data_IF_091965853617
#
_entry.id   IF_091965853617
#
_cell.length_a   1.000
_cell.length_b   1.000
_cell.length_c   1.000
_cell.angle_alpha   90.00
_cell.angle_beta   90.00
_cell.angle_gamma   90.00
#
_symmetry.space_group_name_H-M   'P 1'
#
loop_
_entity.id
_entity.type
_entity.pdbx_description
1 polymer ?
#
# COMPACT_ATOMS: atom_id res chain seq x y z
N UNK A 1 -6.99 37.98 32.96
CA UNK A 1 -6.08 39.03 33.36
C UNK A 1 -6.40 39.77 34.38
N UNK A 2 -5.58 40.80 35.49
CA UNK A 2 -4.31 39.80 36.03
C UNK A 2 -4.81 39.81 37.61
N UNK A 3 -3.64 39.18 38.26
CA UNK A 3 -2.35 38.96 39.14
C UNK A 3 -1.79 38.02 38.88
N UNK A 4 -0.37 37.48 38.45
CA UNK A 4 0.64 38.24 38.29
C UNK A 4 1.44 38.62 39.78
N UNK A 5 2.91 38.28 39.82
CA UNK A 5 3.75 37.53 39.27
C UNK A 5 4.98 37.66 40.50
N UNK A 6 6.04 36.53 40.06
CA UNK A 6 7.05 36.15 40.00
C UNK A 6 8.26 37.55 40.82
N UNK A 7 9.91 37.37 41.02
CA UNK A 7 10.85 36.20 41.64
C UNK A 7 11.41 36.59 42.45
N UNK A 8 13.02 36.03 42.36
CA UNK A 8 14.06 36.18 42.58
C UNK A 8 14.56 36.56 44.37
N UNK A 9 15.86 35.72 44.84
CA UNK A 9 17.04 35.66 44.49
C UNK A 9 18.51 34.97 45.19
N UNK A 10 19.33 34.41 45.04
CA UNK A 10 20.51 34.21 45.86
C UNK A 10 21.02 32.50 45.95
N UNK A 11 21.95 32.22 44.89
CA UNK A 11 23.45 32.33 44.72
C UNK A 11 23.73 32.11 46.38
N UNK A 12 25.32 31.09 46.83
CA UNK A 12 26.44 31.01 45.40
C UNK A 12 27.00 29.85 46.43
N UNK A 13 27.56 28.60 45.67
CA UNK A 13 28.57 27.97 46.17
C UNK A 13 29.48 28.32 46.39
N UNK A 14 30.73 27.72 47.51
CA UNK A 14 32.16 27.50 46.90
C UNK A 14 32.15 25.95 47.25
N UNK A 15 32.50 24.34 46.80
CA UNK A 15 34.33 24.50 45.98
C UNK A 15 35.05 23.67 47.08
N UNK A 16 35.95 22.89 46.93
CA UNK A 16 36.18 21.63 45.89
C UNK A 16 37.35 21.10 47.31
N UNK A 17 37.59 19.82 47.06
CA UNK A 17 38.90 18.92 46.65
C UNK A 17 38.58 17.07 46.75
N UNK A 18 38.18 16.89 45.51
CA UNK A 18 39.58 16.42 44.65
C UNK A 18 40.49 14.66 45.46
N UNK A 19 40.05 13.80 44.46
CA UNK A 19 41.17 12.64 44.90
C UNK A 19 40.54 12.07 43.39
N UNK A 20 41.57 11.89 42.35
CA UNK A 20 41.53 10.95 41.42
C UNK A 20 41.69 9.48 41.45
N UNK A 21 41.75 9.07 40.15
CA UNK A 21 42.23 7.83 39.57
C UNK A 21 41.19 7.21 38.62
N UNK A 22 41.26 7.72 37.38
CA UNK A 22 41.39 7.43 36.11
C UNK A 22 40.81 5.89 35.79
N UNK A 23 40.27 5.53 35.08
CA UNK A 23 39.94 4.19 34.30
C UNK A 23 38.82 4.40 33.15
N UNK A 24 39.96 4.49 32.27
CA UNK A 24 39.02 4.20 30.81
C UNK A 24 37.63 3.48 30.12
N UNK A 25 37.17 4.71 29.32
CA UNK A 25 36.13 3.55 28.48
C UNK A 25 36.08 2.32 27.92
N UNK A 26 35.51 1.93 28.02
CA UNK A 26 34.90 0.61 27.30
C UNK A 26 33.86 0.43 25.96
N UNK A 27 33.93 0.63 24.71
CA UNK A 27 32.68 0.26 24.09
C UNK A 27 31.82 -1.28 23.93
N UNK A 28 30.60 -1.07 23.70
CA UNK A 28 30.05 -1.91 23.81
C UNK A 28 29.67 -2.30 22.13
N UNK A 29 30.00 -4.05 21.75
CA UNK A 29 30.49 -4.88 21.00
C UNK A 29 29.12 -5.01 19.70
N UNK A 30 28.62 -4.20 19.42
CA UNK A 30 27.94 -4.08 18.43
C UNK A 30 27.35 -3.27 16.86
N UNK A 31 28.60 -3.44 16.34
CA UNK A 31 28.70 -2.99 15.12
C UNK A 31 29.49 -4.20 14.16
N UNK A 32 30.44 -4.44 14.88
CA UNK A 32 31.32 -5.41 13.89
C UNK A 32 30.79 -6.93 13.31
N UNK A 33 29.72 -7.49 14.09
CA UNK A 33 28.96 -8.54 13.93
C UNK A 33 27.61 -8.24 12.57
N UNK A 34 27.46 -7.02 12.35
CA UNK A 34 26.60 -6.84 11.43
C UNK A 34 26.94 -6.82 10.00
N UNK A 35 28.14 -6.48 9.90
CA UNK A 35 29.54 -5.93 8.37
C UNK A 35 29.86 -7.53 8.16
N UNK A 36 29.73 -8.80 9.13
CA UNK A 36 30.24 -9.66 8.35
C UNK A 36 29.33 -10.76 8.25
N UNK A 37 28.21 -10.35 8.63
CA UNK A 37 27.13 -11.03 7.73
C UNK A 37 26.67 -10.10 6.41
N UNK A 38 27.25 -9.51 5.96
CA UNK A 38 27.19 -9.16 4.94
C UNK A 38 28.00 -9.57 4.00
N UNK A 39 28.58 -10.49 4.46
CA UNK A 39 30.16 -11.25 2.95
C UNK A 39 29.36 -12.23 2.72
N UNK A 40 28.44 -13.18 2.87
CA UNK A 40 28.17 -14.46 2.79
C UNK A 40 27.07 -14.40 1.69
N UNK A 41 26.75 -13.26 1.15
CA UNK A 41 25.76 -13.24 0.24
C UNK A 41 26.25 -12.95 -1.11
N UNK A 42 27.80 -13.10 -1.37
CA UNK A 42 28.06 -12.99 -2.85
C UNK A 42 28.92 -14.22 -3.38
N UNK A 43 28.46 -15.41 -3.10
CA UNK A 43 28.27 -16.86 -4.03
C UNK A 43 26.93 -17.87 -4.21
N UNK A 44 25.84 -16.97 -4.99
CA UNK A 44 25.00 -17.82 -5.61
C UNK A 44 24.84 -17.05 -7.18
N UNK A 45 25.69 -17.84 -7.64
CA UNK A 45 26.16 -17.48 -9.26
C UNK A 45 25.19 -18.71 -10.00
N UNK A 46 23.85 -18.24 -9.43
CA UNK A 46 22.45 -18.96 -10.67
C UNK A 46 22.65 -18.45 -11.90
N UNK A 47 23.08 -19.48 -13.01
CA UNK A 47 22.97 -19.04 -14.49
C UNK A 47 21.47 -18.52 -14.81
N UNK A 48 21.63 -17.28 -15.49
CA UNK A 48 20.46 -16.64 -16.07
C UNK A 48 20.22 -17.07 -17.04
N UNK A 49 19.11 -18.16 -17.79
CA UNK A 49 19.43 -18.46 -19.25
C UNK A 49 19.14 -16.83 -19.95
N UNK A 50 20.11 -16.50 -21.06
CA UNK A 50 19.71 -15.22 -21.83
C UNK A 50 19.19 -15.49 -22.97
N UNK A 51 17.53 -15.97 -22.43
CA UNK A 51 16.68 -15.31 -23.32
C UNK A 51 16.71 -14.04 -23.17
N UNK A 52 16.72 -13.30 -24.48
CA UNK A 52 16.72 -11.93 -25.08
C UNK A 52 14.69 -11.70 -24.98
N UNK A 53 14.33 -11.98 -23.62
CA UNK A 53 12.99 -11.19 -23.67
C UNK A 53 12.84 -10.21 -23.51
N UNK A 54 13.29 -9.47 -24.94
CA UNK A 54 13.57 -7.41 -24.88
C UNK A 54 12.33 -7.01 -23.80
N UNK A 55 12.87 -6.25 -23.36
CA UNK A 55 12.06 -5.78 -21.78
C UNK A 55 11.52 -4.31 -22.64
N UNK A 56 9.89 -5.01 -23.20
CA UNK A 56 8.81 -3.65 -24.39
C UNK A 56 8.96 -2.74 -23.71
N UNK A 57 10.08 -1.47 -23.89
CA UNK A 57 9.97 -0.09 -23.88
C UNK A 57 8.46 0.33 -23.89
N UNK A 58 8.28 0.56 -22.64
CA UNK A 58 6.44 1.14 -21.96
C UNK A 58 5.91 1.89 -23.48
N UNK A 59 4.94 0.90 -23.95
CA UNK A 59 4.23 1.56 -24.85
C UNK A 59 3.47 2.73 -24.83
N UNK A 60 3.73 3.88 -24.91
CA UNK A 60 2.98 5.15 -24.55
C UNK A 60 1.16 4.52 -25.15
N UNK A 61 0.50 4.66 -24.19
CA UNK A 61 -1.11 3.91 -24.27
C UNK A 61 -0.85 3.14 -23.58
N UNK A 62 -0.97 3.80 -21.90
CA UNK A 62 -0.49 3.14 -20.47
C UNK A 62 -2.15 2.75 -19.78
N UNK A 63 -2.68 1.74 -20.63
CA UNK A 63 -3.81 0.51 -20.47
C UNK A 63 -3.00 -0.69 -19.51
N UNK A 64 -4.14 -1.53 -19.35
CA UNK A 64 -4.20 -2.98 -18.74
C UNK A 64 -5.42 -3.90 -19.42
N UNK A 65 -5.41 -4.84 -19.92
CA UNK A 65 -6.37 -5.74 -19.71
C UNK A 65 -6.26 -7.12 -19.45
N UNK A 66 -7.43 -7.06 -18.56
CA UNK A 66 -7.82 -8.78 -18.71
C UNK A 66 -8.59 -9.55 -19.05
N UNK A 67 -7.83 -11.05 -19.58
CA UNK A 67 -8.56 -11.73 -20.68
C UNK A 67 -9.06 -13.05 -19.33
N UNK A 68 -10.10 -13.47 -19.88
CA UNK A 68 -10.40 -15.09 -19.24
C UNK A 68 -10.26 -15.84 -20.76
N UNK A 69 -9.30 -16.99 -20.54
CA UNK A 69 -9.16 -18.11 -21.19
C UNK A 69 -10.29 -19.30 -21.28
N UNK A 70 -11.38 -19.57 -21.68
CA UNK A 70 -12.30 -20.92 -21.37
C UNK A 70 -11.65 -22.21 -21.36
N UNK A 71 -12.12 -22.73 -20.77
CA UNK A 71 -11.35 -24.33 -20.62
C UNK A 71 -11.67 -25.51 -22.29
N UNK A 72 -12.17 -24.84 -23.02
CA UNK A 72 -12.07 -24.93 -24.35
C UNK A 72 -11.22 -23.94 -25.42
N UNK A 73 -10.34 -22.97 -24.63
CA UNK A 73 -9.34 -22.09 -25.08
C UNK A 73 -10.21 -21.06 -25.82
N UNK A 74 -11.34 -20.64 -25.55
CA UNK A 74 -11.83 -19.54 -26.23
C UNK A 74 -11.33 -18.51 -25.10
N UNK A 75 -10.85 -17.27 -25.68
CA UNK A 75 -10.26 -16.21 -25.11
C UNK A 75 -11.44 -14.85 -25.49
N UNK A 76 -11.97 -14.13 -24.15
CA UNK A 76 -12.21 -13.27 -24.13
C UNK A 76 -11.82 -11.94 -23.29
N UNK A 77 -12.25 -10.57 -23.43
CA UNK A 77 -11.86 -9.37 -22.87
C UNK A 77 -12.83 -9.58 -21.48
N UNK A 78 -12.14 -9.56 -20.32
CA UNK A 78 -12.86 -9.86 -18.75
C UNK A 78 -12.83 -8.07 -18.56
N UNK A 79 -11.46 -7.57 -18.87
CA UNK A 79 -11.52 -6.32 -17.86
C UNK A 79 -10.62 -5.06 -18.91
N UNK A 80 -10.96 -3.98 -18.93
CA UNK A 80 -9.77 -3.14 -19.48
C UNK A 80 -9.57 -1.64 -18.62
N UNK A 81 -8.27 -1.57 -18.32
CA UNK A 81 -8.23 -0.38 -17.27
C UNK A 81 -7.37 0.71 -18.87
N UNK A 82 -8.00 1.29 -18.99
CA UNK A 82 -7.56 2.48 -19.87
C UNK A 82 -6.39 3.40 -19.68
N UNK A 83 -6.17 3.74 -18.46
CA UNK A 83 -5.29 4.48 -17.40
C UNK A 83 -4.67 3.80 -16.06
N UNK A 84 -4.78 2.53 -16.15
CA UNK A 84 -4.25 2.02 -15.09
C UNK A 84 -3.23 0.55 -15.39
N UNK A 85 -2.11 0.35 -14.79
CA UNK A 85 -1.69 -0.76 -14.95
C UNK A 85 -2.64 -2.05 -13.67
N UNK A 86 -2.92 -3.33 -14.10
CA UNK A 86 -3.16 -4.07 -12.75
C UNK A 86 -1.54 -4.90 -12.77
N UNK A 87 -1.91 -4.98 -11.57
CA UNK A 87 -0.66 -5.28 -10.55
C UNK A 87 -1.00 -6.63 -9.45
N UNK A 88 -2.50 -6.83 -9.48
CA UNK A 88 -3.03 -8.04 -8.57
C UNK A 88 -4.21 -8.72 -9.22
N UNK A 89 -3.91 -9.80 -8.98
CA UNK A 89 -5.60 -9.93 -9.78
C UNK A 89 -5.91 -11.63 -8.49
N UNK A 90 -7.52 -11.76 -8.16
CA UNK A 90 -7.76 -12.81 -7.72
C UNK A 90 -9.17 -13.52 -7.69
N UNK A 91 -9.68 -14.31 -7.64
CA UNK A 91 -10.93 -15.12 -7.78
C UNK A 91 -11.34 -15.54 -6.93
N UNK A 92 -12.78 -14.85 -6.32
CA UNK A 92 -13.50 -16.05 -5.36
C UNK A 92 -14.81 -15.76 -5.75
N UNK A 93 -16.12 -16.43 -5.44
CA UNK A 93 -17.34 -16.25 -5.56
C UNK A 93 -17.68 -15.83 -6.50
N UNK A 94 -17.18 -16.13 -7.68
CA UNK A 94 -17.50 -15.84 -9.03
C UNK A 94 -17.11 -14.48 -9.54
N UNK A 95 -16.57 -14.06 -8.84
CA UNK A 95 -16.24 -12.37 -8.88
C UNK A 95 -14.72 -12.62 -9.05
N UNK A 96 -13.83 -11.32 -10.10
CA UNK A 96 -12.50 -11.06 -10.08
C UNK A 96 -11.84 -9.83 -9.46
N UNK A 97 -11.26 -9.82 -8.58
CA UNK A 97 -11.27 -8.79 -8.22
C UNK A 97 -9.30 -8.13 -8.61
N UNK A 98 -9.51 -6.96 -9.01
CA UNK A 98 -8.36 -6.37 -9.42
C UNK A 98 -7.64 -5.43 -9.04
N UNK A 99 -6.25 -5.25 -8.22
CA UNK A 99 -5.61 -4.74 -7.72
C UNK A 99 -4.38 -3.64 -8.73
N UNK A 100 -4.64 -2.33 -8.59
CA UNK A 100 -3.97 -1.38 -9.56
C UNK A 100 -2.76 -0.73 -9.06
N UNK A 101 -1.93 0.03 -9.33
CA UNK A 101 -0.65 0.60 -9.44
C UNK A 101 -0.53 1.96 -8.98
N UNK A 102 -1.42 2.82 -10.36
CA UNK A 102 -1.69 4.22 -10.24
C UNK A 102 -2.36 4.93 -9.35
N UNK A 103 -3.50 4.25 -8.86
CA UNK A 103 -4.75 4.96 -8.09
C UNK A 103 -5.10 3.94 -6.98
N UNK A 104 -4.27 2.72 -6.63
CA UNK A 104 -4.71 1.88 -5.65
C UNK A 104 -5.61 1.54 -5.52
N UNK A 105 -6.49 1.44 -7.06
CA UNK A 105 -7.86 0.77 -6.29
C UNK A 105 -7.58 -0.43 -6.51
N UNK A 106 -8.96 -1.23 -5.99
CA UNK A 106 -9.55 -2.90 -5.53
C UNK A 106 -10.61 -2.70 -6.53
N UNK A 107 -10.41 -3.06 -7.74
CA UNK A 107 -12.25 -2.99 -8.44
C UNK A 107 -12.71 -4.68 -8.35
N UNK A 108 -13.85 -4.92 -8.46
CA UNK A 108 -14.51 -5.95 -8.50
C UNK A 108 -15.32 -6.05 -9.77
N UNK A 109 -15.06 -7.53 -10.40
CA UNK A 109 -15.53 -7.57 -11.86
C UNK A 109 -16.84 -8.85 -11.68
N UNK A 110 -17.69 -9.46 -11.86
CA UNK A 110 -18.25 -10.20 -12.18
C UNK A 110 -17.94 -11.21 -13.60
N UNK A 111 -17.86 -12.17 -13.09
CA UNK A 111 -17.69 -13.56 -14.27
C UNK A 111 -18.46 -13.62 -14.59
N UNK A 112 -19.98 -14.08 -14.10
CA UNK A 112 -21.00 -14.51 -14.90
C UNK A 112 -21.44 -13.66 -16.06
N UNK A 113 -21.38 -11.95 -16.24
CA UNK A 113 -22.11 -11.57 -17.27
C UNK A 113 -20.73 -11.21 -17.94
N UNK A 114 -19.81 -11.39 -18.51
CA UNK A 114 -18.59 -11.12 -18.74
C UNK A 114 -17.89 -9.82 -18.70
N UNK A 115 -17.97 -9.29 -17.29
CA UNK A 115 -17.40 -8.38 -16.64
C UNK A 115 -17.92 -6.88 -16.61
N UNK A 116 -19.64 -7.05 -17.35
CA UNK A 116 -19.96 -5.91 -17.45
C UNK A 116 -20.91 -5.23 -15.98
N UNK A 117 -20.87 -6.23 -14.97
CA UNK A 117 -21.05 -5.30 -13.55
C UNK A 117 -19.54 -5.59 -13.12
N UNK A 118 -19.61 -4.20 -12.31
CA UNK A 118 -17.84 -3.62 -11.73
C UNK A 118 -18.38 -2.48 -10.97
N UNK A 119 -17.17 -2.89 -9.51
CA UNK A 119 -17.84 -2.01 -8.55
C UNK A 119 -15.77 -2.07 -8.07
N UNK A 120 -16.02 -0.59 -7.31
CA UNK A 120 -14.38 0.14 -6.79
C UNK A 120 -15.17 -0.27 -5.25
N UNK A 121 -14.26 -1.58 -5.06
CA UNK A 121 -14.46 -1.88 -3.26
C UNK A 121 -13.72 -1.05 -2.21
N UNK A 122 -12.36 -0.84 -2.10
CA UNK A 122 -11.85 -0.51 -1.96
C UNK A 122 -10.45 0.91 -2.69
N UNK A 123 -9.86 2.11 -2.68
CA UNK A 123 -8.95 2.71 -2.83
C UNK A 123 -8.12 3.44 -1.17
N UNK A 124 -7.04 2.71 -1.49
CA UNK A 124 -5.76 2.66 -0.35
C UNK A 124 -4.81 3.84 -0.90
N UNK A 125 -4.31 4.19 0.22
CA UNK A 125 -3.35 4.87 0.13
C UNK A 125 -2.16 4.49 1.13
N UNK A 126 -0.92 3.96 0.51
CA UNK A 126 -0.19 4.45 -0.80
C UNK A 126 -1.26 3.79 -2.20
N UNK A 127 -0.35 4.67 -3.12
CA UNK A 127 -0.34 4.32 -4.40
C UNK A 127 -0.29 2.66 -5.56
N UNK A 128 -0.22 1.95 -4.75
CA UNK A 128 -0.09 0.24 -5.45
C UNK A 128 -0.79 -0.97 -4.54
N UNK A 129 -1.47 -1.38 -4.92
CA UNK A 129 -1.90 -2.78 -4.84
C UNK A 129 -1.31 -3.88 -5.45
N UNK A 130 -0.47 -4.64 -4.56
CA UNK A 130 0.79 -5.54 -5.06
C UNK A 130 0.44 -7.24 -5.53
N UNK A 131 -0.65 -7.40 -3.72
CA UNK A 131 -1.56 -8.29 -3.63
C UNK A 131 -2.36 -8.90 -3.49
N UNK A 132 -3.38 -9.60 -3.49
CA UNK A 132 -4.50 -9.63 -3.08
C UNK A 132 -4.64 -11.21 -3.01
N UNK A 133 -5.36 -11.64 -1.91
CA UNK A 133 -5.81 -12.96 -1.34
C UNK A 133 -7.61 -12.69 -0.49
N UNK A 134 -8.03 -13.68 -1.14
CA UNK A 134 -9.22 -14.05 -0.66
C UNK A 134 -9.38 -15.11 0.22
N UNK A 135 -9.50 -14.96 1.58
CA UNK A 135 -9.72 -16.14 2.71
C UNK A 135 -10.86 -16.85 2.40
N UNK A 136 -11.53 -18.06 3.12
CA UNK A 136 -12.25 -19.23 2.82
C UNK A 136 -13.59 -18.25 4.07
N UNK A 137 -13.51 -17.14 4.44
CA UNK A 137 -13.84 -16.84 5.68
C UNK A 137 -15.06 -14.99 4.85
N UNK A 138 -14.25 -15.22 3.16
CA UNK A 138 -14.67 -14.17 2.35
C UNK A 138 -14.50 -12.65 3.11
N UNK A 139 -12.96 -12.72 3.64
CA UNK A 139 -12.39 -11.65 3.79
C UNK A 139 -11.29 -11.31 2.54
N UNK A 140 -10.84 -9.86 2.34
CA UNK A 140 -10.02 -9.90 1.32
C UNK A 140 -8.65 -9.04 1.58
N UNK A 141 -7.41 -10.07 1.60
CA UNK A 141 -6.09 -9.04 2.01
C UNK A 141 -5.46 -8.47 1.16
N UNK A 142 -4.93 -7.48 1.27
CA UNK A 142 -4.28 -6.38 0.44
C UNK A 142 -2.97 -6.42 1.02
N UNK A 143 -1.62 -6.54 -0.06
CA UNK A 143 -0.79 -6.28 0.31
C UNK A 143 -0.11 -4.96 -0.80
N UNK A 144 0.46 -3.47 -0.15
CA UNK A 144 0.48 -3.00 -0.69
C UNK A 144 2.15 -2.32 -0.88
N UNK A 145 2.50 -1.57 -2.30
CA UNK A 145 4.20 -1.11 -2.57
C UNK A 145 4.13 0.74 -1.81
N UNK A 146 5.50 0.84 -1.73
CA UNK A 146 5.96 1.84 -0.88
C UNK A 146 6.04 1.67 0.27
N UNK A 147 5.33 1.88 1.38
CA UNK A 147 5.25 1.45 2.66
C UNK A 147 4.48 -0.23 2.45
N UNK A 148 5.50 -1.19 3.07
CA UNK A 148 4.95 -2.63 2.71
C UNK A 148 3.59 -2.77 4.23
N UNK A 149 2.20 -2.40 3.20
CA UNK A 149 1.20 -2.50 4.62
C UNK A 149 0.39 -3.69 4.23
N UNK A 150 -0.48 -4.25 4.69
CA UNK A 150 -1.60 -5.35 4.87
C UNK A 150 -2.77 -4.26 5.24
N UNK A 151 -3.63 -4.50 4.17
CA UNK A 151 -4.94 -4.30 4.97
C UNK A 151 -5.71 -4.96 4.31
N UNK A 152 -6.97 -5.15 5.57
CA UNK A 152 -7.91 -6.65 5.23
C UNK A 152 -9.18 -5.72 4.95
N UNK A 153 -10.03 -6.11 4.10
CA UNK A 153 -11.21 -5.92 3.78
C UNK A 153 -12.43 -6.74 4.15
N UNK A 154 -13.42 -6.61 5.02
CA UNK A 154 -14.37 -7.79 5.49
C UNK A 154 -15.12 -7.46 4.66
N UNK A 155 -15.90 -8.80 4.03
CA UNK A 155 -17.00 -8.80 3.45
C UNK A 155 -18.67 -7.96 3.77
N UNK A 156 -18.93 -7.44 4.98
CA UNK A 156 -19.51 -7.27 5.75
C UNK A 156 -19.84 -5.31 5.39
N UNK A 157 -20.76 -5.27 5.13
CA UNK A 157 -21.10 -3.26 5.27
C UNK A 157 -21.11 -2.66 6.46
N UNK A 158 -20.30 -1.37 6.49
CA UNK A 158 -20.47 -0.70 7.81
C UNK A 158 -21.96 -0.41 7.77
N UNK A 159 -22.34 -0.46 9.04
CA UNK A 159 -23.76 0.06 9.60
C UNK A 159 -23.77 1.51 9.23
N UNK A 160 -22.74 2.03 9.61
CA UNK A 160 -22.39 3.42 9.33
C UNK A 160 -21.44 4.36 8.58
N UNK A 161 -21.60 5.04 7.82
CA UNK A 161 -20.29 6.16 7.21
C UNK A 161 -20.79 7.45 6.57
N UNK A 162 -19.60 8.21 7.06
CA UNK A 162 -19.66 9.58 6.28
C UNK A 162 -19.64 9.58 4.93
N UNK A 163 -20.17 10.56 4.70
CA UNK A 163 -20.39 11.25 2.63
C UNK A 163 -20.16 12.19 2.80
N UNK A 164 -19.03 12.83 2.38
CA UNK A 164 -19.10 14.15 1.93
C UNK A 164 -18.60 14.54 0.43
N UNK A 165 -20.32 15.05 0.08
CA UNK A 165 -19.95 15.70 -1.29
C UNK A 165 -19.50 17.10 -1.68
N UNK A 166 -19.57 16.88 -2.67
CA UNK A 166 -18.59 19.09 -2.59
C UNK A 166 -20.70 19.60 -2.97
N UNK A 167 -20.56 20.63 -2.44
CA UNK A 167 -21.51 21.70 -2.62
C UNK A 167 -22.07 22.12 -4.16
N UNK A 168 -22.59 21.38 -4.57
CA UNK A 168 -23.30 21.38 -5.81
C UNK A 168 -24.45 22.36 -6.23
N UNK A 169 -24.19 23.88 -6.56
CA UNK A 169 -25.11 24.36 -6.36
C UNK A 169 -26.14 23.79 -7.98
N UNK A 170 -27.46 23.72 -8.11
CA UNK A 170 -28.12 23.50 -9.39
C UNK A 170 -28.39 24.44 -9.64
N UNK A 171 -27.83 26.05 -9.55
CA UNK A 171 -27.76 27.04 -10.49
C UNK A 171 -29.37 27.63 -10.44
N UNK A 172 -30.75 27.05 -9.96
CA UNK A 172 -31.95 27.03 -10.18
C UNK A 172 -32.71 26.87 -9.40
N UNK A 173 -33.97 27.68 -9.54
CA UNK A 173 -35.23 27.58 -7.66
C UNK A 173 -35.60 26.54 -8.62
N UNK A 174 -35.69 25.23 -7.47
CA UNK A 174 -36.56 24.13 -7.59
C UNK A 174 -38.19 24.80 -6.93
N UNK A 175 -38.85 24.55 -7.69
CA UNK A 175 -40.53 24.58 -7.47
C UNK A 175 -41.07 23.39 -7.22
N UNK A 176 -41.27 23.24 -5.95
CA UNK A 176 -41.99 21.68 -5.22
C UNK A 176 -43.00 22.04 -4.92
N UNK A 177 -44.18 21.40 -5.65
CA UNK A 177 -45.56 21.53 -5.72
C UNK A 177 -46.19 20.42 -5.15
#
# INVERSE_FOLDING_TARGET
PPSGAKPAAGAATPATREGDASGSSKPSPTGAALEKAIKIADTIKAARPTGAAGAAAGRAGAGAAVYRISPEGIVSLLFNARDAMVLALAVADGRLLVGTGSKARVQEVSLADDGDDRATLATIDPKQVMALLVTKGGQTILGSAGPGRLYTLSKGYKKEGIYTSQVYDAGGSARWG
#
